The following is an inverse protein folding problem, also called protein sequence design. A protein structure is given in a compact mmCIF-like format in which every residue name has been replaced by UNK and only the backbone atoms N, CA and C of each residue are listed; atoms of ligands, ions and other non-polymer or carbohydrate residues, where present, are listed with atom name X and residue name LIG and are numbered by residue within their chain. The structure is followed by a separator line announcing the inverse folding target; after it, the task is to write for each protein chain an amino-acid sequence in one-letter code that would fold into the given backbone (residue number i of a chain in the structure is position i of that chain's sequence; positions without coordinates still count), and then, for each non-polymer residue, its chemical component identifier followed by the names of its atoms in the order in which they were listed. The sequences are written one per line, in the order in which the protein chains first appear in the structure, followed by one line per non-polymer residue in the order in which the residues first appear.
data_IF_779002275193
#
_entry.id   IF_779002275193
#
_cell.length_a   1.000
_cell.length_b   1.000
_cell.length_c   1.000
_cell.angle_alpha   90.00
_cell.angle_beta   90.00
_cell.angle_gamma   90.00
#
_symmetry.space_group_name_H-M   'P 1'
#
loop_
_entity.id
_entity.type
_entity.pdbx_description
1 polymer ?
#
# COMPACT_ATOMS: atom_id res chain seq x y z
N UNK A 1 11.80 7.30 -26.50
CA UNK A 1 13.10 7.43 -25.76
C UNK A 1 12.73 6.16 -24.50
N UNK A 2 13.70 5.43 -24.58
CA UNK A 2 13.53 4.64 -22.75
C UNK A 2 14.08 5.26 -21.91
N UNK A 3 13.02 5.31 -20.60
CA UNK A 3 12.90 6.09 -19.38
C UNK A 3 13.89 5.12 -18.96
N UNK A 4 15.25 6.10 -18.26
CA UNK A 4 16.43 5.92 -17.76
C UNK A 4 15.90 5.48 -16.30
N UNK A 5 15.00 5.45 -15.88
CA UNK A 5 14.23 5.51 -14.48
C UNK A 5 14.54 7.45 -14.10
N UNK A 6 14.52 7.62 -12.93
CA UNK A 6 14.79 8.85 -12.37
C UNK A 6 16.11 8.87 -12.27
N UNK A 7 17.18 10.25 -12.06
CA UNK A 7 18.58 10.32 -12.49
C UNK A 7 19.08 9.97 -11.51
N UNK A 8 18.56 10.75 -10.26
CA UNK A 8 18.81 10.89 -8.87
C UNK A 8 19.78 9.66 -8.02
N UNK A 9 18.88 8.26 -8.53
CA UNK A 9 18.84 7.29 -7.96
C UNK A 9 20.54 6.66 -7.18
N UNK A 10 21.52 6.95 -8.18
CA UNK A 10 22.77 6.45 -7.86
C UNK A 10 23.98 7.23 -6.85
N UNK A 11 23.75 8.70 -6.55
CA UNK A 11 24.32 9.65 -5.44
C UNK A 11 23.53 9.12 -4.59
N UNK A 12 22.21 8.93 -4.25
CA UNK A 12 21.37 9.17 -3.12
C UNK A 12 21.44 7.87 -2.53
N UNK A 13 21.59 6.48 -3.37
CA UNK A 13 21.36 5.49 -2.36
C UNK A 13 23.41 5.44 -2.06
N UNK A 14 24.43 5.64 -2.40
CA UNK A 14 25.87 5.72 -2.26
C UNK A 14 24.73 6.95 -1.04
N UNK A 15 24.84 7.76 -0.81
CA UNK A 15 24.42 8.84 0.89
C UNK A 15 24.31 8.17 1.69
N UNK A 16 22.54 7.09 1.71
CA UNK A 16 22.26 6.90 2.12
C UNK A 16 22.81 5.08 2.86
N UNK A 17 23.51 4.45 2.02
CA UNK A 17 24.38 3.65 2.66
C UNK A 17 25.80 4.26 3.24
N UNK A 18 26.03 5.18 2.77
CA UNK A 18 26.90 5.24 4.12
C UNK A 18 26.70 5.98 5.33
N UNK A 19 25.63 6.56 5.28
CA UNK A 19 24.22 6.38 6.66
C UNK A 19 24.49 5.39 7.33
N UNK A 20 23.67 4.35 6.57
CA UNK A 20 23.63 3.17 7.62
C UNK A 20 25.29 2.97 7.86
N UNK A 21 26.56 2.49 7.27
CA UNK A 21 27.44 2.37 7.74
C UNK A 21 27.79 3.29 8.74
N UNK A 22 27.64 4.29 8.86
CA UNK A 22 28.06 5.39 9.93
C UNK A 22 27.43 4.76 11.30
N UNK A 23 25.85 4.68 11.18
CA UNK A 23 25.07 3.93 12.20
C UNK A 23 25.32 2.76 12.68
N UNK A 24 25.66 1.78 11.87
CA UNK A 24 26.60 0.49 12.15
C UNK A 24 27.96 0.82 13.48
N UNK A 25 28.55 1.88 13.40
CA UNK A 25 29.85 1.62 13.89
C UNK A 25 29.50 1.53 15.44
N UNK A 26 28.40 1.81 16.04
CA UNK A 26 27.83 2.45 17.28
C UNK A 26 26.58 0.78 17.63
N UNK A 27 26.25 0.61 19.08
CA UNK A 27 24.77 -0.16 18.85
C UNK A 27 23.87 0.25 19.09
N UNK A 28 24.10 1.98 19.63
CA UNK A 28 23.00 2.89 20.09
C UNK A 28 22.31 3.35 18.83
N UNK A 29 22.57 3.09 17.57
CA UNK A 29 21.91 3.38 16.27
C UNK A 29 21.38 2.06 15.28
N UNK A 30 21.43 1.06 16.06
CA UNK A 30 20.72 -0.07 15.40
C UNK A 30 19.68 0.28 14.93
N UNK A 31 18.82 0.64 14.92
CA UNK A 31 17.25 0.91 14.26
C UNK A 31 17.47 1.84 12.87
N UNK A 32 18.20 3.14 13.20
CA UNK A 32 18.57 3.60 11.90
C UNK A 32 19.33 3.35 11.04
N UNK A 33 20.68 2.39 11.34
CA UNK A 33 21.19 1.71 10.85
C UNK A 33 20.40 0.54 9.62
N UNK A 34 19.31 0.27 10.58
CA UNK A 34 18.65 -1.04 9.45
C UNK A 34 17.65 -0.24 8.30
N UNK A 35 17.32 0.81 9.37
CA UNK A 35 15.95 2.14 8.35
C UNK A 35 16.95 2.40 7.28
N UNK A 36 17.92 2.51 7.60
CA UNK A 36 19.46 3.20 5.98
C UNK A 36 19.45 2.08 5.26
N UNK A 37 19.48 0.96 5.73
CA UNK A 37 19.66 -0.30 4.73
C UNK A 37 18.44 -0.45 4.62
N UNK A 38 17.16 -0.62 4.51
CA UNK A 38 16.07 -0.94 3.89
C UNK A 38 15.48 0.13 3.08
N UNK A 39 16.23 1.60 3.40
CA UNK A 39 15.77 2.58 2.36
C UNK A 39 16.55 2.77 1.17
N UNK A 40 18.11 2.41 1.33
CA UNK A 40 18.55 2.29 -0.25
C UNK A 40 18.14 0.84 -0.65
N UNK A 41 17.64 0.05 0.08
CA UNK A 41 16.76 -1.28 -0.70
C UNK A 41 15.87 -0.82 -1.51
N UNK A 42 14.99 0.02 -1.17
CA UNK A 42 13.63 0.69 -1.57
C UNK A 42 14.04 1.20 -2.78
N UNK A 43 14.98 2.28 -2.50
CA UNK A 43 15.20 3.09 -3.61
C UNK A 43 15.76 2.58 -5.11
N UNK A 44 16.48 1.14 -4.44
CA UNK A 44 16.96 0.25 -5.62
C UNK A 44 16.01 -0.54 -6.61
N UNK A 45 15.14 -0.83 -5.50
CA UNK A 45 13.85 -1.52 -6.23
C UNK A 45 12.38 -0.61 -6.99
N UNK A 46 12.59 0.55 -6.16
CA UNK A 46 12.10 1.67 -7.38
C UNK A 46 12.59 1.97 -8.05
N UNK A 47 13.71 2.26 -8.50
CA UNK A 47 14.57 2.51 -9.47
C UNK A 47 13.97 0.78 -10.86
N UNK A 48 14.07 0.02 -10.54
CA UNK A 48 13.57 -0.89 -11.87
C UNK A 48 12.48 -1.09 -11.63
N UNK A 49 11.40 -0.91 -11.22
CA UNK A 49 10.28 -0.35 -10.89
C UNK A 49 9.89 0.89 -12.25
N UNK A 50 10.24 1.92 -12.26
CA UNK A 50 10.44 3.12 -12.75
C UNK A 50 11.30 2.46 -14.33
N UNK A 51 12.18 1.95 -14.86
CA UNK A 51 13.10 0.92 -15.55
C UNK A 51 12.15 0.26 -16.43
N UNK A 52 11.74 -0.62 -15.38
CA UNK A 52 10.59 -1.89 -16.24
C UNK A 52 8.88 -1.52 -16.91
N UNK A 53 8.56 -0.39 -15.69
CA UNK A 53 7.13 0.31 -16.38
C UNK A 53 7.79 1.48 -17.30
N UNK A 54 8.58 1.88 -17.70
CA UNK A 54 9.35 3.52 -17.73
C UNK A 54 8.46 4.68 -17.75
N UNK A 55 8.40 4.46 -16.08
CA UNK A 55 7.45 5.39 -15.47
C UNK A 55 8.21 6.61 -14.55
N UNK A 56 8.69 7.32 -14.10
CA UNK A 56 9.69 7.83 -13.06
C UNK A 56 8.44 8.39 -12.16
N UNK A 57 7.96 7.28 -11.60
CA UNK A 57 6.85 7.90 -10.07
C UNK A 57 7.05 7.38 -9.14
N UNK A 58 7.75 6.62 -9.45
CA UNK A 58 8.44 5.19 -7.93
C UNK A 58 9.12 5.69 -6.95
N UNK A 59 10.47 6.45 -7.49
CA UNK A 59 11.84 7.00 -6.64
C UNK A 59 11.41 7.88 -5.58
N UNK A 60 11.62 7.69 -4.33
CA UNK A 60 11.25 8.61 -3.30
C UNK A 60 9.84 8.57 -2.44
N UNK A 61 9.10 7.75 -3.15
CA UNK A 61 7.58 7.09 -2.45
C UNK A 61 8.17 6.10 -1.61
N UNK A 62 6.95 6.34 -0.33
CA UNK A 62 7.27 5.43 0.52
C UNK A 62 6.86 4.00 0.28
N UNK A 63 7.40 2.53 0.75
CA UNK A 63 6.74 1.25 0.77
C UNK A 63 5.39 1.64 0.39
N UNK A 64 4.30 1.85 1.12
CA UNK A 64 2.84 2.03 0.84
C UNK A 64 2.79 2.12 -0.26
N UNK A 65 3.04 3.50 -0.83
CA UNK A 65 2.64 4.74 -1.83
C UNK A 65 3.11 3.70 -2.93
N UNK A 66 4.79 3.09 -2.84
CA UNK A 66 5.00 2.35 -3.92
C UNK A 66 4.40 0.52 -4.13
N UNK A 67 3.67 0.19 -3.30
CA UNK A 67 2.58 -0.70 -3.47
C UNK A 67 1.48 -0.15 -4.36
N UNK A 68 0.82 1.06 -3.64
CA UNK A 68 -0.32 1.40 -4.00
C UNK A 68 -0.41 1.69 -5.84
N UNK A 69 0.90 2.15 -5.78
CA UNK A 69 1.03 2.37 -7.38
C UNK A 69 1.07 1.36 -8.07
N UNK A 70 1.95 0.12 -7.90
CA UNK A 70 1.53 -1.09 -8.40
C UNK A 70 0.74 -1.42 -8.64
N UNK A 71 -0.58 -1.18 -7.79
CA UNK A 71 -1.58 -2.03 -8.10
C UNK A 71 -2.49 -1.00 -8.82
N UNK A 72 -2.13 0.38 -8.42
CA UNK A 72 -2.91 1.29 -9.51
C UNK A 72 -2.92 1.23 -11.22
N UNK A 73 -1.33 1.13 -11.23
CA UNK A 73 -0.95 0.66 -13.38
C UNK A 73 -1.24 -0.77 -13.19
N UNK A 74 -1.89 -1.85 -12.53
CA UNK A 74 -2.22 -3.33 -13.17
C UNK A 74 -1.28 -3.95 -12.39
N UNK A 75 -0.32 -3.65 -11.81
CA UNK A 75 0.98 -4.53 -11.95
C UNK A 75 1.23 -5.42 -10.39
N UNK A 76 -0.09 -6.58 -9.85
CA UNK A 76 -0.31 -6.60 -8.43
C UNK A 76 0.58 -7.83 -8.07
N UNK A 77 1.79 -8.20 -9.35
CA UNK A 77 3.00 -9.19 -9.00
C UNK A 77 4.23 -8.20 -8.61
N UNK A 78 4.47 -7.10 -8.95
CA UNK A 78 5.06 -6.24 -8.32
C UNK A 78 5.16 -5.73 -6.84
N UNK A 79 3.24 -5.44 -6.77
CA UNK A 79 3.24 -5.23 -5.46
C UNK A 79 3.28 -5.96 -4.26
N UNK A 80 2.63 -7.31 -4.81
CA UNK A 80 3.15 -8.40 -3.47
C UNK A 80 4.66 -8.55 -3.15
N UNK A 81 5.55 -8.20 -4.70
CA UNK A 81 6.79 -8.40 -4.40
C UNK A 81 6.97 -7.00 -3.39
N UNK A 82 7.12 -6.74 -3.34
CA UNK A 82 7.57 -4.78 -2.51
C UNK A 82 7.03 -5.27 -0.98
N UNK A 83 5.31 -5.54 -0.68
CA UNK A 83 5.03 -6.45 0.41
C UNK A 83 5.77 -7.62 1.11
N UNK A 84 6.36 -8.54 -0.25
CA UNK A 84 7.00 -9.59 1.17
C UNK A 84 8.50 -8.83 1.03
N UNK A 85 9.45 -8.20 0.47
CA UNK A 85 10.45 -7.83 0.20
C UNK A 85 10.45 -6.95 1.51
N UNK A 86 9.66 -5.97 2.22
CA UNK A 86 9.94 -4.64 3.12
C UNK A 86 8.54 -5.41 4.83
N UNK A 87 8.26 -7.07 4.43
CA UNK A 87 8.02 -7.44 5.50
C UNK A 87 6.40 -6.90 5.41
N UNK A 88 5.24 -6.28 4.88
CA UNK A 88 4.65 -5.47 5.11
C UNK A 88 3.03 -6.36 5.73
N UNK A 89 2.99 -5.82 6.95
CA UNK A 89 2.11 -7.14 7.57
C UNK A 89 0.84 -6.84 7.16
N UNK A 90 -0.01 -8.26 7.07
CA UNK A 90 -1.29 -8.57 6.31
C UNK A 90 -2.47 -7.53 6.53
N UNK A 91 -2.84 -7.34 7.66
CA UNK A 91 -3.27 -6.16 8.22
C UNK A 91 -3.28 -4.97 6.95
N UNK A 92 -1.84 -4.29 7.38
CA UNK A 92 -1.69 -3.32 6.28
C UNK A 92 -2.01 -3.32 4.88
N UNK A 93 -1.28 -4.81 4.15
CA UNK A 93 -1.67 -4.74 2.99
C UNK A 93 -3.19 -4.90 2.46
N UNK A 94 -4.23 -5.39 3.24
CA UNK A 94 -5.43 -4.85 2.86
C UNK A 94 -6.22 -3.62 2.89
N UNK A 95 -5.48 -2.80 3.69
CA UNK A 95 -5.92 -1.26 3.40
C UNK A 95 -5.29 -1.14 2.60
N UNK A 96 -3.89 -0.84 2.12
CA UNK A 96 -3.35 -0.50 0.77
C UNK A 96 -3.93 -1.45 -0.29
N UNK A 97 -4.39 -2.65 -0.58
CA UNK A 97 -4.98 -2.80 -1.53
C UNK A 97 -6.26 -2.66 -2.09
N UNK A 98 -7.20 -2.49 -0.86
CA UNK A 98 -8.63 -2.02 -0.70
C UNK A 98 -8.46 -0.63 -1.40
N UNK A 99 -7.96 0.27 -0.77
CA UNK A 99 -7.48 1.96 -1.18
C UNK A 99 -7.43 1.83 -2.63
N UNK A 100 -5.96 0.99 -3.05
CA UNK A 100 -5.68 1.16 -4.67
C UNK A 100 -6.72 0.70 -5.55
N UNK A 101 -7.33 -0.38 -5.38
CA UNK A 101 -8.20 -0.89 -6.23
C UNK A 101 -9.76 0.30 -6.33
N UNK A 102 -9.87 0.26 -4.98
CA UNK A 102 -11.01 1.65 -4.74
C UNK A 102 -10.46 3.06 -5.68
N UNK A 103 -9.57 2.80 -5.79
CA UNK A 103 -8.82 4.83 -6.44
C UNK A 103 -8.74 4.38 -8.21
N UNK A 104 -8.86 3.08 -8.48
CA UNK A 104 -9.19 3.09 -9.43
C UNK A 104 -10.37 2.54 -10.01
N UNK A 105 -11.15 2.16 -9.43
CA UNK A 105 -12.97 1.96 -9.24
C UNK A 105 -12.73 0.20 -9.42
N UNK A 106 -12.02 -0.82 -9.45
CA UNK A 106 -11.79 -1.92 -9.81
C UNK A 106 -12.96 -2.47 -9.04
N UNK A 107 -14.11 -2.39 -8.79
CA UNK A 107 -14.98 -3.23 -7.65
C UNK A 107 -15.15 -4.31 -8.34
N UNK A 108 -14.53 -5.46 -9.08
CA UNK A 108 -14.79 -6.47 -9.28
C UNK A 108 -13.89 -7.21 -8.79
N UNK A 109 -12.11 -6.48 -8.57
CA UNK A 109 -11.44 -7.18 -8.31
C UNK A 109 -11.09 -6.96 -6.89
N UNK A 110 -11.49 -6.07 -6.29
CA UNK A 110 -11.99 -5.73 -4.68
C UNK A 110 -12.72 -7.09 -4.36
N UNK A 111 -14.08 -7.33 -4.83
CA UNK A 111 -15.08 -8.28 -4.69
C UNK A 111 -14.38 -9.17 -4.50
N UNK A 112 -13.69 -9.81 -5.71
CA UNK A 112 -12.78 -11.03 -5.67
C UNK A 112 -11.48 -11.05 -4.27
N UNK A 113 -11.11 -9.65 -4.28
CA UNK A 113 -10.10 -10.06 -2.97
C UNK A 113 -10.58 -10.20 -1.66
N UNK A 114 -11.92 -9.38 -1.85
CA UNK A 114 -12.73 -10.12 -0.53
C UNK A 114 -12.97 -11.02 -0.24
N UNK A 115 -12.79 -11.70 -1.28
CA UNK A 115 -13.35 -13.57 -1.13
C UNK A 115 -12.31 -14.64 -0.39
N UNK A 116 -10.94 -14.03 -1.01
CA UNK A 116 -9.80 -14.71 -1.10
C UNK A 116 -9.36 -15.39 0.38
N UNK A 117 -9.38 -14.66 1.16
CA UNK A 117 -9.36 -15.02 2.51
C UNK A 117 -9.92 -13.78 3.44
N UNK A 118 -10.21 -14.44 4.65
CA UNK A 118 -11.10 -13.45 5.86
C UNK A 118 -10.17 -12.45 5.98
N UNK A 119 -10.40 -11.22 5.58
CA UNK A 119 -9.25 -10.23 5.36
C UNK A 119 -8.88 -10.32 7.49
N UNK A 120 -7.26 -9.89 8.15
CA UNK A 120 -6.85 -10.05 9.07
C UNK A 120 -6.93 -8.47 9.94
N UNK A 121 -8.17 -8.51 11.05
CA UNK A 121 -8.72 -7.22 11.18
C UNK A 121 -10.63 -7.02 10.59
N UNK A 122 -10.77 -7.88 9.62
CA UNK A 122 -12.05 -7.61 9.09
C UNK A 122 -11.86 -7.16 8.20
N UNK A 123 -13.43 -6.48 8.09
CA UNK A 123 -14.13 -5.71 6.24
C UNK A 123 -13.71 -4.28 6.43
N UNK A 124 -13.30 -3.84 7.52
CA UNK A 124 -13.52 -2.48 7.48
C UNK A 124 -12.87 -1.24 6.60
N UNK A 125 -11.29 -2.49 6.02
CA UNK A 125 -10.67 -1.53 4.69
C UNK A 125 -11.26 -1.48 3.39
N UNK A 126 -12.64 -2.35 3.31
CA UNK A 126 -13.33 -2.68 1.99
C UNK A 126 -14.38 -1.39 2.19
N UNK A 127 -15.25 -1.22 3.44
CA UNK A 127 -16.01 -0.82 3.30
C UNK A 127 -15.27 0.72 3.21
N UNK A 128 -14.33 1.21 3.98
CA UNK A 128 -13.80 2.76 3.74
C UNK A 128 -13.56 2.90 2.66
N UNK A 129 -13.01 2.16 1.72
CA UNK A 129 -12.51 2.66 0.63
C UNK A 129 -13.44 2.79 -0.60
N UNK A 130 -15.19 2.22 -0.56
CA UNK A 130 -16.08 1.99 -0.91
C UNK A 130 -16.89 3.18 -0.60
N UNK A 131 -17.02 3.60 0.47
CA UNK A 131 -17.32 5.03 0.89
C UNK A 131 -16.51 6.01 0.96
N UNK A 132 -15.14 5.93 0.65
CA UNK A 132 -14.10 7.30 0.55
C UNK A 132 -14.75 7.61 -0.96
N UNK A 133 -14.53 6.47 -2.02
CA UNK A 133 -14.82 6.54 -3.45
C UNK A 133 -16.33 6.73 -3.84
N UNK A 134 -17.11 6.96 -2.74
CA UNK A 134 -18.94 7.70 -3.08
C UNK A 134 -19.19 5.90 -3.40
N UNK A 135 -19.14 4.92 -3.36
CA UNK A 135 -19.86 4.10 -3.99
C UNK A 135 -20.86 2.99 -3.20
N UNK A 136 -21.86 3.28 -2.84
CA UNK A 136 -22.84 3.48 -1.84
C UNK A 136 -22.68 1.67 -1.83
N UNK A 137 -23.37 1.36 -3.31
CA UNK A 137 -24.30 0.12 -3.25
C UNK A 137 -22.65 -1.18 -3.22
N UNK A 138 -21.40 -0.45 -3.43
CA UNK A 138 -20.45 -1.45 -3.11
C UNK A 138 -20.07 -1.70 -1.75
N UNK A 139 -19.95 -0.28 -0.92
CA UNK A 139 -19.99 -0.69 0.65
C UNK A 139 -20.60 -1.15 0.74
N UNK A 140 -22.08 -1.60 1.05
CA UNK A 140 -23.87 -2.25 0.94
C UNK A 140 -22.89 -3.71 0.83
N UNK A 141 -22.27 -4.42 0.00
CA UNK A 141 -21.94 -5.74 0.24
C UNK A 141 -20.81 -6.07 1.52
N UNK A 142 -20.26 -5.39 2.03
CA UNK A 142 -19.06 -5.64 3.12
C UNK A 142 -19.30 -4.54 4.46
N UNK A 143 -20.39 -3.90 4.48
CA UNK A 143 -21.27 -3.28 5.94
C UNK A 143 -21.25 -4.92 6.94
N UNK A 144 -22.40 -5.17 6.16
CA UNK A 144 -22.63 -6.39 7.41
C UNK A 144 -21.96 -7.49 7.46
N UNK A 145 -20.44 -7.16 6.94
CA UNK A 145 -19.49 -8.48 7.50
C UNK A 145 -19.06 -8.26 8.86
N UNK A 146 -18.98 -6.76 9.19
CA UNK A 146 -18.34 -5.75 10.02
C UNK A 146 -18.99 -6.12 11.49
N UNK A 147 -17.83 -7.28 12.09
CA UNK A 147 -18.24 -7.68 13.73
C UNK A 147 -18.64 -6.97 14.66
N UNK A 148 -18.10 -5.60 14.49
CA UNK A 148 -18.24 -4.63 15.53
C UNK A 148 -19.59 -3.77 15.21
N UNK A 149 -20.46 -3.85 16.43
CA UNK A 149 -21.98 -2.91 15.94
C UNK A 149 -22.01 -1.23 15.83
N UNK A 150 -20.98 -1.01 16.43
CA UNK A 150 -20.41 0.42 16.30
C UNK A 150 -19.90 0.90 15.22
N UNK A 151 -18.60 -0.02 14.70
CA UNK A 151 -18.38 0.33 12.91
C UNK A 151 -19.74 0.15 12.32
N UNK A 152 -20.44 -0.35 12.48
CA UNK A 152 -21.52 -0.92 11.09
C UNK A 152 -22.38 0.17 11.26
N UNK A 153 -22.84 0.72 12.52
CA UNK A 153 -23.34 2.13 12.81
C UNK A 153 -22.75 3.07 12.16
N UNK A 154 -22.18 3.47 12.40
CA UNK A 154 -20.89 4.75 11.68
C UNK A 154 -20.94 4.24 10.39
N UNK A 155 -20.66 2.76 9.86
CA UNK A 155 -20.69 3.25 8.56
C UNK A 155 -22.30 3.20 7.39
N UNK A 156 -23.36 2.97 8.03
CA UNK A 156 -24.32 3.16 7.65
C UNK A 156 -25.02 4.42 7.94
N UNK A 157 -24.64 5.39 8.94
CA UNK A 157 -24.64 6.56 8.94
C UNK A 157 -24.12 7.45 8.05
N UNK A 158 -22.28 7.04 7.97
CA UNK A 158 -21.87 7.92 6.86
C UNK A 158 -22.66 7.55 5.19
N UNK A 159 -23.32 6.96 4.70
CA UNK A 159 -24.09 6.42 4.05
C UNK A 159 -25.32 7.39 3.83
N UNK A 160 -25.79 7.64 4.78
CA UNK A 160 -26.93 8.43 5.25
C UNK A 160 -28.39 7.57 4.92
N UNK A 161 -27.91 6.25 5.85
CA UNK A 161 -28.81 5.00 6.05
C UNK A 161 -28.75 5.26 7.81
N UNK A 162 -30.17 5.91 7.96
CA UNK A 162 -30.03 6.51 9.35
C UNK A 162 -31.15 5.97 9.93
N UNK A 163 -32.44 4.57 9.61
CA UNK A 163 -32.69 3.55 9.75
C UNK A 163 -31.95 2.47 10.02
N UNK A 164 -30.81 2.21 9.67
CA UNK A 164 -30.33 1.03 9.81
C UNK A 164 -28.59 1.36 10.55
N UNK A 165 -28.61 2.51 10.53
CA UNK A 165 -27.72 2.82 11.67
C UNK A 165 -27.70 2.46 13.17
#
# INVERSE_FOLDING_TARGET
MASKGSPLHGPQVRLVEQAHRLFAETKEHLFESKSAEEHAKLLRVQHQLEVSTKQAIFVGSSVSDTIKTCIVMGNERAAVKVKSEFKVPDKRWYWLKSCALATVGNWDALETFSREKRPPGGYKPFVEACIDAGQKTEALKYIPKLTDPGERSEAYARLNMTEEA
#
